data_IF_697738625922
#
_entry.id   IF_697738625922
#
_cell.length_a   1.000
_cell.length_b   1.000
_cell.length_c   1.000
_cell.angle_alpha   90.00
_cell.angle_beta   90.00
_cell.angle_gamma   90.00
#
_symmetry.space_group_name_H-M   'P 1'
#
loop_
_entity.id
_entity.type
_entity.pdbx_description
1 polymer ?
#
# COMPACT_ATOMS: atom_id res chain seq x y z
N UNK A 1 21.81 24.86 -5.75
CA UNK A 1 21.25 25.53 -5.62
C UNK A 1 19.79 24.23 -5.87
N UNK A 2 18.69 23.58 -4.86
CA UNK A 2 18.49 22.67 -4.43
C UNK A 2 17.14 22.45 -5.49
N UNK A 3 17.09 21.61 -6.39
CA UNK A 3 15.88 21.41 -7.68
C UNK A 3 14.96 20.82 -6.93
N UNK A 4 14.90 19.79 -5.86
CA UNK A 4 14.00 19.14 -4.90
C UNK A 4 13.44 20.13 -4.05
N UNK A 5 14.04 21.60 -3.26
CA UNK A 5 13.34 22.20 -2.33
C UNK A 5 12.93 23.34 -3.21
N UNK A 6 13.54 23.73 -4.12
CA UNK A 6 12.86 24.76 -4.92
C UNK A 6 11.22 24.25 -5.78
N UNK A 7 11.24 23.24 -6.13
CA UNK A 7 10.14 22.55 -6.78
C UNK A 7 8.90 22.43 -5.44
N UNK A 8 9.48 21.76 -4.85
CA UNK A 8 8.93 21.72 -3.40
C UNK A 8 8.09 23.17 -2.75
N UNK A 9 8.75 24.03 -2.92
CA UNK A 9 8.12 25.12 -1.98
C UNK A 9 7.58 25.93 -3.40
N UNK A 10 7.34 26.03 -4.74
CA UNK A 10 6.38 26.37 -5.15
C UNK A 10 4.76 26.08 -4.96
N UNK A 11 4.32 28.04 -5.43
CA UNK A 11 3.09 28.16 -4.65
C UNK A 11 2.10 27.22 -5.60
N UNK A 12 2.41 26.90 -7.01
CA UNK A 12 1.99 25.92 -7.66
C UNK A 12 1.46 24.63 -7.26
N UNK A 13 2.95 23.94 -6.69
CA UNK A 13 2.55 23.24 -6.02
C UNK A 13 1.97 22.28 -5.10
N UNK A 14 2.06 23.69 -3.93
CA UNK A 14 1.20 23.47 -3.09
C UNK A 14 -0.83 23.92 -3.18
N UNK A 15 -0.94 24.26 -4.25
CA UNK A 15 -2.19 24.51 -4.98
C UNK A 15 -2.42 22.89 -5.38
N UNK A 16 -1.69 22.13 -6.51
CA UNK A 16 -1.77 21.11 -6.69
C UNK A 16 -1.79 20.16 -5.23
N UNK A 17 -1.32 19.90 -4.44
CA UNK A 17 -1.36 19.56 -3.72
C UNK A 17 -2.71 19.53 -2.30
N UNK A 18 -2.96 20.78 -2.42
CA UNK A 18 -4.50 21.27 -2.04
C UNK A 18 -5.93 20.27 -2.67
N UNK A 19 -5.55 20.39 -3.68
CA UNK A 19 -6.30 19.73 -4.86
C UNK A 19 -7.01 18.17 -4.67
N UNK A 20 -5.26 17.92 -4.73
CA UNK A 20 -5.63 16.34 -3.99
C UNK A 20 -6.28 16.24 -3.14
N UNK A 21 -5.10 16.81 -2.14
CA UNK A 21 -5.87 16.37 -0.55
C UNK A 21 -7.73 17.06 -0.32
N UNK A 22 -8.09 17.61 -1.24
CA UNK A 22 -9.54 18.21 -1.14
C UNK A 22 -10.53 16.70 -1.82
N UNK A 23 -9.87 16.40 -3.07
CA UNK A 23 -10.48 15.22 -3.70
C UNK A 23 -10.59 14.11 -2.71
N UNK A 24 -9.92 13.87 -1.91
CA UNK A 24 -9.51 12.49 -1.00
C UNK A 24 -10.52 12.74 0.04
N UNK A 25 -11.72 14.28 0.26
CA UNK A 25 -12.76 14.06 1.27
C UNK A 25 -12.18 13.86 2.55
N UNK A 26 -11.12 13.92 3.19
CA UNK A 26 -10.54 13.47 4.12
C UNK A 26 -11.42 13.99 5.56
N UNK A 27 -11.31 13.27 6.61
CA UNK A 27 -12.15 14.11 8.00
C UNK A 27 -11.23 15.07 8.28
N UNK A 28 -11.43 15.78 9.02
CA UNK A 28 -10.56 16.44 9.83
C UNK A 28 -9.61 15.60 11.09
N UNK A 29 -8.54 16.47 11.15
CA UNK A 29 -7.49 16.61 12.25
C UNK A 29 -7.77 16.73 13.58
N UNK A 30 -7.27 16.33 14.54
CA UNK A 30 -6.81 17.12 16.09
C UNK A 30 -7.80 18.95 15.86
N UNK A 31 -7.51 19.31 15.05
CA UNK A 31 -7.54 20.51 14.95
C UNK A 31 -8.71 20.61 15.06
N UNK A 32 -9.82 20.19 14.52
CA UNK A 32 -10.79 20.62 13.42
C UNK A 32 -11.27 21.08 12.68
N UNK A 33 -10.04 21.85 11.90
CA UNK A 33 -10.33 21.74 10.17
C UNK A 33 -10.70 20.85 9.66
N UNK A 34 -11.81 21.63 8.65
CA UNK A 34 -12.08 20.38 7.72
C UNK A 34 -11.73 20.88 6.51
N UNK A 35 -12.29 20.20 5.54
CA UNK A 35 -11.79 20.35 3.91
C UNK A 35 -12.45 21.61 3.65
N UNK A 36 -14.26 21.72 4.19
CA UNK A 36 -14.65 22.61 3.88
C UNK A 36 -14.06 24.22 4.58
N UNK A 37 -13.75 24.20 5.70
CA UNK A 37 -13.65 25.23 6.01
C UNK A 37 -12.47 25.33 6.20
N UNK A 38 -11.09 24.91 5.13
CA UNK A 38 -10.12 24.66 4.79
C UNK A 38 -10.13 25.72 3.24
N UNK A 39 -11.03 25.36 2.62
CA UNK A 39 -11.73 26.08 1.27
C UNK A 39 -11.80 27.17 1.17
N UNK A 40 -12.91 27.74 2.27
CA UNK A 40 -13.69 28.66 2.71
C UNK A 40 -12.23 30.24 2.52
N UNK A 41 -11.21 30.03 2.76
CA UNK A 41 -10.06 30.97 2.53
C UNK A 41 -8.90 30.14 2.00
N UNK A 42 -8.64 29.25 0.83
CA UNK A 42 -7.87 28.60 0.44
C UNK A 42 -6.65 29.35 -0.29
N UNK A 43 -7.00 30.47 -0.71
CA UNK A 43 -5.77 31.03 -1.57
C UNK A 43 -4.68 31.59 0.15
N UNK A 44 -5.20 32.68 1.20
CA UNK A 44 -4.74 32.62 1.90
C UNK A 44 -4.07 31.65 2.61
N UNK A 45 -4.97 30.54 3.29
CA UNK A 45 -4.61 29.37 3.62
C UNK A 45 -3.35 28.68 2.81
N UNK A 46 -3.29 28.70 1.75
CA UNK A 46 -2.21 27.92 0.71
C UNK A 46 -0.76 29.08 0.90
N UNK A 47 -1.31 30.02 0.70
CA UNK A 47 -0.06 30.89 0.60
C UNK A 47 0.92 31.13 1.97
N UNK A 48 0.13 30.86 3.03
CA UNK A 48 0.39 31.28 4.66
C UNK A 48 0.77 29.75 4.71
N UNK A 49 0.82 28.43 4.38
CA UNK A 49 0.91 27.40 4.92
C UNK A 49 2.30 27.32 3.87
N UNK A 50 2.51 27.48 2.50
CA UNK A 50 3.83 27.25 2.08
C UNK A 50 5.00 28.48 2.34
N UNK A 51 4.24 29.50 2.82
CA UNK A 51 5.43 30.49 3.57
C UNK A 51 6.16 30.01 4.43
N UNK A 52 5.10 29.59 5.71
CA UNK A 52 5.08 28.80 7.07
C UNK A 52 6.52 27.88 6.74
N UNK A 53 6.58 26.87 5.88
CA UNK A 53 7.38 25.91 5.43
C UNK A 53 8.54 26.54 4.94
N UNK A 54 8.25 27.60 4.09
CA UNK A 54 9.78 27.99 3.41
C UNK A 54 10.93 29.19 4.50
N UNK A 55 9.77 29.34 5.27
CA UNK A 55 10.60 30.03 6.90
C UNK A 55 10.38 29.66 7.92
N UNK A 56 10.50 28.02 7.99
CA UNK A 56 10.70 26.91 9.07
C UNK A 56 9.72 27.63 10.01
N UNK A 57 8.62 27.93 10.60
CA UNK A 57 7.76 28.40 11.05
C UNK A 57 6.57 27.39 11.09
N UNK A 58 6.48 26.57 9.99
CA UNK A 58 5.28 25.00 10.16
C UNK A 58 5.82 24.46 10.99
N UNK A 59 4.84 23.66 11.87
CA UNK A 59 5.29 22.78 13.20
C UNK A 59 4.33 21.36 12.84
N UNK A 60 4.43 20.28 12.40
CA UNK A 60 3.41 19.21 12.45
C UNK A 60 2.94 19.00 13.61
N UNK A 61 1.24 18.72 13.69
CA UNK A 61 0.65 18.61 14.48
C UNK A 61 0.33 17.12 14.65
N UNK A 62 0.35 16.64 16.06
CA UNK A 62 -0.22 15.45 16.32
C UNK A 62 -1.40 14.55 15.56
N UNK A 63 -1.17 13.73 15.31
CA UNK A 63 -2.33 12.53 14.38
C UNK A 63 -3.42 12.39 15.04
N UNK A 64 -4.43 12.33 14.55
CA UNK A 64 -5.64 11.98 15.30
C UNK A 64 -6.01 9.75 15.13
N UNK A 65 -5.98 9.75 16.29
CA UNK A 65 -6.33 7.97 16.11
C UNK A 65 -7.50 7.74 15.57
N UNK A 66 -7.45 7.14 14.83
CA UNK A 66 -9.04 6.34 14.41
C UNK A 66 -9.06 4.87 14.63
N UNK A 67 -10.44 4.30 15.09
CA UNK A 67 -10.01 3.17 14.78
C UNK A 67 -11.52 2.67 13.88
N UNK A 68 -10.76 1.64 12.97
CA UNK A 68 -11.73 1.16 11.98
C UNK A 68 -11.77 0.02 12.39
N UNK A 69 -12.87 -0.65 12.59
CA UNK A 69 -13.21 -1.94 12.37
C UNK A 69 -13.14 -3.09 10.91
N UNK A 70 -11.89 -4.01 11.07
CA UNK A 70 -12.14 -4.70 9.96
C UNK A 70 -13.44 -5.69 9.66
N UNK A 71 -12.92 -6.27 8.72
CA UNK A 71 -14.27 -7.52 8.06
C UNK A 71 -13.85 -8.43 9.31
N UNK A 72 -12.67 -9.20 9.70
CA UNK A 72 -12.69 -10.37 10.40
C UNK A 72 -12.39 -9.55 11.83
N UNK A 73 -13.33 -8.80 12.25
CA UNK A 73 -13.25 -8.34 13.55
C UNK A 73 -12.39 -7.73 14.24
N UNK A 74 -10.79 -7.92 13.81
CA UNK A 74 -9.94 -6.96 14.30
C UNK A 74 -10.15 -5.64 13.97
N UNK A 75 -8.91 -4.88 14.69
CA UNK A 75 -9.23 -3.22 14.62
C UNK A 75 -8.15 -2.65 13.17
N UNK A 76 -8.16 -1.51 12.92
CA UNK A 76 -7.27 -1.11 11.90
C UNK A 76 -7.33 0.25 12.89
N UNK A 77 -6.13 0.70 13.47
CA UNK A 77 -5.75 2.09 13.78
C UNK A 77 -5.66 2.59 12.60
N UNK A 78 -5.82 3.94 12.59
CA UNK A 78 -5.41 5.05 11.21
C UNK A 78 -5.31 5.90 12.82
N UNK A 79 -4.04 6.50 12.01
CA UNK A 79 -3.49 8.07 12.01
C UNK A 79 -3.43 9.28 11.19
N UNK A 80 -4.20 9.80 11.52
CA UNK A 80 -4.61 11.13 10.34
C UNK A 80 -3.98 12.62 11.24
N UNK A 81 -3.35 12.77 10.09
CA UNK A 81 -3.05 14.17 10.02
C UNK A 81 -3.77 14.92 10.19
N UNK A 82 -4.17 16.49 10.41
CA UNK A 82 -4.56 17.87 10.01
C UNK A 82 -4.64 17.98 8.68
N UNK A 83 -5.56 18.64 8.10
CA UNK A 83 -5.35 19.28 6.87
C UNK A 83 -4.07 19.95 5.58
N UNK A 84 -3.67 20.54 7.23
CA UNK A 84 -2.15 21.38 6.73
C UNK A 84 -1.58 19.99 6.36
N UNK A 85 -1.46 19.84 7.31
CA UNK A 85 -0.37 18.57 7.21
C UNK A 85 -0.52 17.79 6.83
N UNK A 86 -1.44 17.48 5.93
CA UNK A 86 -1.53 16.43 4.54
C UNK A 86 -1.19 17.33 3.48
N UNK A 87 -1.39 18.54 3.31
CA UNK A 87 -1.01 19.40 2.10
C UNK A 87 0.51 19.33 2.07
N UNK A 88 0.59 19.69 3.03
CA UNK A 88 2.56 19.81 2.87
C UNK A 88 3.21 18.67 2.36
N UNK A 89 2.54 17.41 3.14
CA UNK A 89 3.13 15.96 2.49
C UNK A 89 2.70 16.10 1.64
N UNK A 90 1.24 16.14 0.82
CA UNK A 90 1.40 15.63 -0.12
C UNK A 90 2.29 16.67 -0.86
N UNK A 91 2.48 18.03 -1.00
CA UNK A 91 3.19 18.98 -1.85
C UNK A 91 4.84 18.38 -1.81
N UNK A 92 5.36 17.72 -0.75
CA UNK A 92 6.53 17.03 -0.83
C UNK A 92 6.28 15.35 -1.54
N UNK A 93 5.01 15.10 -1.66
CA UNK A 93 5.17 14.02 -2.91
C UNK A 93 4.71 14.03 -4.08
N UNK A 94 4.66 15.49 -4.23
CA UNK A 94 4.14 15.87 -6.02
C UNK A 94 5.62 15.65 -6.31
N UNK A 95 6.99 15.91 -5.99
CA UNK A 95 7.92 15.73 -6.11
C UNK A 95 9.00 14.60 -6.11
N UNK A 96 8.90 14.14 -4.81
CA UNK A 96 9.62 12.59 -4.68
C UNK A 96 8.86 11.76 -5.98
N UNK A 97 7.70 11.11 -5.84
CA UNK A 97 7.16 10.73 -6.69
C UNK A 97 7.67 10.41 -8.39
N UNK A 98 8.21 11.87 -8.63
CA UNK A 98 8.98 11.55 -9.92
C UNK A 98 10.48 10.96 -10.04
N UNK A 99 11.15 11.45 -9.12
CA UNK A 99 12.61 11.23 -8.60
C UNK A 99 12.47 9.88 -8.30
N UNK A 100 11.84 9.17 -7.41
CA UNK A 100 11.79 7.91 -7.08
C UNK A 100 11.16 6.68 -7.70
N UNK A 101 10.29 7.37 -8.90
CA UNK A 101 9.92 6.09 -9.80
C UNK A 101 11.11 5.67 -10.72
N UNK A 102 12.02 6.49 -10.84
CA UNK A 102 12.84 5.92 -11.53
C UNK A 102 14.44 5.21 -11.18
N UNK A 103 13.80 5.53 -9.82
CA UNK A 103 14.79 4.48 -8.86
C UNK A 103 14.42 3.40 -8.34
N UNK A 104 12.97 2.93 -8.04
CA UNK A 104 12.14 2.14 -7.22
C UNK A 104 12.43 1.01 -8.03
N UNK A 105 12.62 -0.62 -7.37
CA UNK A 105 12.85 -1.64 -8.14
C UNK A 105 11.08 -1.88 -9.14
N UNK A 106 11.05 -2.68 -10.38
CA UNK A 106 9.88 -2.94 -11.51
C UNK A 106 9.80 -3.83 -10.36
N UNK A 107 10.14 -4.67 -8.79
CA UNK A 107 9.90 -5.47 -8.36
C UNK A 107 8.80 -5.35 -7.27
N UNK A 108 8.65 -3.96 -6.87
CA UNK A 108 7.44 -3.11 -5.94
C UNK A 108 6.51 -2.35 -6.81
N UNK A 109 5.29 -2.75 -6.17
CA UNK A 109 4.14 -2.33 -7.35
C UNK A 109 2.69 -1.52 -6.17
N UNK A 110 3.46 -1.83 -5.17
CA UNK A 110 2.10 -0.91 -3.61
C UNK A 110 2.44 0.96 -3.95
N UNK A 111 1.50 1.87 -3.67
CA UNK A 111 1.71 3.47 -3.06
C UNK A 111 1.89 4.06 -4.62
N UNK A 112 2.39 3.23 -5.83
CA UNK A 112 3.38 3.72 -7.03
C UNK A 112 2.03 4.19 -7.88
N UNK A 113 2.23 5.34 -8.84
CA UNK A 113 1.71 5.93 -9.74
C UNK A 113 1.06 4.65 -10.86
N UNK A 114 0.17 4.77 -11.26
CA UNK A 114 -0.15 3.81 -12.57
C UNK A 114 0.41 1.81 -11.73
N UNK A 115 0.44 1.80 -11.27
CA UNK A 115 0.70 0.30 -10.72
C UNK A 115 -0.22 -0.29 -9.52
N UNK A 116 -1.29 -1.68 -9.94
CA UNK A 116 -1.75 -1.68 -9.27
C UNK A 116 -1.66 -3.37 -8.78
N UNK A 117 -2.53 -4.16 -7.64
CA UNK A 117 -2.42 -5.34 -7.17
C UNK A 117 -2.38 -6.55 -8.67
N UNK A 118 -3.06 -5.65 -9.21
CA UNK A 118 -3.14 -6.79 -10.65
C UNK A 118 -1.64 -6.81 -11.46
N UNK A 119 -0.84 -6.00 -11.43
CA UNK A 119 0.08 -6.22 -12.00
C UNK A 119 1.55 -6.86 -11.46
N UNK A 120 0.99 -6.89 -10.11
CA UNK A 120 1.82 -7.78 -9.02
C UNK A 120 1.33 -9.46 -9.60
N UNK A 121 -0.24 -9.53 -9.50
CA UNK A 121 -0.34 -10.87 -9.74
C UNK A 121 0.17 -11.10 -10.75
N UNK A 122 -0.13 -10.59 -11.97
CA UNK A 122 0.52 -10.46 -13.38
C UNK A 122 1.88 -11.04 -13.30
N UNK A 123 2.65 -10.29 -12.57
CA UNK A 123 4.36 -10.72 -12.26
C UNK A 123 4.58 -11.57 -12.17
N UNK A 124 3.90 -12.16 -10.77
CA UNK A 124 4.15 -13.73 -10.22
C UNK A 124 3.40 -14.56 -11.71
N UNK A 125 2.45 -14.69 -12.28
CA UNK A 125 2.43 -15.75 -13.41
C UNK A 125 3.67 -15.47 -14.90
N UNK A 126 4.10 -14.05 -14.85
CA UNK A 126 5.80 -14.14 -15.85
C UNK A 126 6.55 -14.98 -15.33
N UNK A 127 6.99 -14.88 -13.67
CA UNK A 127 8.13 -15.48 -13.30
C UNK A 127 7.34 -16.99 -13.54
N UNK A 128 6.36 -17.50 -12.63
CA UNK A 128 5.65 -18.87 -12.89
C UNK A 128 6.20 -19.31 -14.50
N UNK A 129 5.79 -18.81 -15.48
CA UNK A 129 5.89 -19.32 -17.17
C UNK A 129 7.37 -19.22 -17.31
N UNK A 130 8.38 -18.41 -16.69
CA UNK A 130 9.70 -18.62 -16.99
C UNK A 130 10.20 -19.48 -16.03
N UNK A 131 9.69 -20.42 -15.12
CA UNK A 131 10.21 -21.57 -14.67
C UNK A 131 10.92 -21.56 -13.01
N UNK A 132 10.21 -20.55 -12.65
CA UNK A 132 10.44 -19.77 -11.19
C UNK A 132 9.23 -20.58 -10.32
N UNK A 133 9.40 -21.47 -10.09
CA UNK A 133 8.01 -22.73 -9.62
C UNK A 133 7.78 -22.12 -8.17
N UNK A 134 9.05 -22.55 -7.25
CA UNK A 134 9.40 -22.48 -5.98
C UNK A 134 8.97 -20.73 -5.01
N UNK A 135 8.09 -20.63 -4.35
CA UNK A 135 7.44 -19.50 -3.76
C UNK A 135 7.80 -19.59 -2.49
N UNK A 136 8.56 -18.58 -2.02
CA UNK A 136 8.43 -18.14 -0.62
C UNK A 136 7.15 -16.92 -0.47
N UNK A 137 6.20 -17.16 0.49
CA UNK A 137 5.21 -16.25 0.31
C UNK A 137 5.43 -15.66 2.11
N UNK A 138 5.43 -14.34 2.22
CA UNK A 138 5.98 -13.83 3.67
C UNK A 138 5.37 -12.68 3.60
N UNK A 139 5.27 -12.18 4.36
CA UNK A 139 4.27 -10.97 5.68
C UNK A 139 5.81 -10.44 6.41
N UNK A 140 6.15 -9.11 6.48
CA UNK A 140 6.88 -8.38 8.04
C UNK A 140 5.26 -7.90 8.74
N UNK A 141 6.16 -8.36 9.83
CA UNK A 141 5.36 -8.23 11.60
C UNK A 141 5.26 -6.37 11.74
N UNK A 142 3.98 -6.19 11.59
CA UNK A 142 3.65 -4.72 11.86
C UNK A 142 4.73 -3.77 10.96
N UNK A 143 4.59 -4.28 10.23
CA UNK A 143 5.88 -3.15 9.10
C UNK A 143 6.02 -1.67 9.47
N UNK A 144 4.78 -1.04 9.33
CA UNK A 144 4.39 0.48 9.60
C UNK A 144 4.67 0.75 11.07
N UNK A 145 4.70 0.28 12.09
CA UNK A 145 5.06 0.45 13.46
C UNK A 145 6.33 0.25 13.90
N UNK A 146 6.89 -0.88 13.23
CA UNK A 146 8.39 -1.36 13.09
C UNK A 146 9.41 -0.40 12.64
N UNK A 147 9.17 0.27 11.42
CA UNK A 147 10.42 1.04 10.66
C UNK A 147 11.29 2.48 11.67
N UNK A 148 12.38 2.27 12.06
CA UNK A 148 13.21 2.75 12.59
C UNK A 148 13.63 3.89 11.97
N UNK A 149 13.19 4.78 12.60
CA UNK A 149 13.78 6.55 12.31
C UNK A 149 14.86 6.90 12.12
N UNK A 150 15.97 6.37 12.46
CA UNK A 150 17.51 6.87 12.04
C UNK A 150 17.86 6.16 11.06
N UNK A 151 17.30 4.68 10.58
CA UNK A 151 17.47 4.44 9.33
C UNK A 151 17.02 4.37 8.12
N UNK A 152 15.89 5.19 8.12
CA UNK A 152 14.36 5.94 7.51
C UNK A 152 15.24 7.14 6.94
N UNK A 153 15.70 7.46 7.65
CA UNK A 153 16.44 9.11 7.52
C UNK A 153 17.60 9.06 6.65
N UNK A 154 18.61 7.79 6.98
CA UNK A 154 19.51 7.57 6.31
C UNK A 154 18.99 7.25 4.75
N UNK A 155 18.29 6.01 4.51
CA UNK A 155 17.59 5.72 3.55
C UNK A 155 17.08 7.00 2.37
N UNK A 156 16.31 7.69 3.02
CA UNK A 156 15.75 9.16 2.52
C UNK A 156 17.07 10.01 2.36
N UNK A 157 17.84 9.80 2.77
CA UNK A 157 18.79 11.02 3.01
C UNK A 157 20.12 10.48 1.55
N UNK A 158 20.02 9.36 1.15
CA UNK A 158 20.32 8.86 0.09
C UNK A 158 19.96 9.32 -1.70
N UNK A 159 18.72 9.59 -0.82
CA UNK A 159 17.64 9.94 -1.93
C UNK A 159 17.63 11.71 -2.45
N UNK A 160 17.56 12.16 -1.04
CA UNK A 160 16.86 13.44 -0.52
C UNK A 160 18.17 14.16 0.00
N UNK A 161 19.05 15.08 -0.68
CA UNK A 161 20.44 15.40 0.68
C UNK A 161 19.53 16.71 0.87
N UNK A 162 18.75 17.44 1.70
CA UNK A 162 18.20 18.67 1.36
C UNK A 162 18.03 18.44 3.04
N UNK A 163 18.79 19.28 4.41
CA UNK A 163 18.41 19.34 5.74
C UNK A 163 17.26 19.81 6.05
N UNK A 164 16.46 20.73 5.43
CA UNK A 164 14.90 21.19 5.76
C UNK A 164 13.85 20.26 5.64
N UNK A 165 13.93 19.30 4.16
CA UNK A 165 12.98 18.61 4.02
C UNK A 165 13.52 16.76 4.82
N UNK A 166 14.71 17.04 5.16
CA UNK A 166 15.27 16.09 5.79
C UNK A 166 14.22 16.00 7.23
N UNK A 167 14.48 17.84 7.89
CA UNK A 167 14.02 17.70 9.09
C UNK A 167 12.30 17.71 9.30
N UNK A 168 11.76 18.28 8.51
CA UNK A 168 10.45 17.83 8.30
C UNK A 168 10.07 16.67 8.22
N UNK A 169 10.72 15.72 7.26
CA UNK A 169 10.32 13.91 7.35
C UNK A 169 10.16 13.53 8.94
N UNK A 170 11.81 13.91 9.43
CA UNK A 170 12.03 13.78 10.34
C UNK A 170 10.72 14.30 11.51
N UNK A 171 10.49 15.29 11.94
CA UNK A 171 9.32 15.68 12.17
C UNK A 171 7.59 14.96 12.36
N UNK A 172 7.09 14.64 11.26
CA UNK A 172 6.83 13.96 10.81
C UNK A 172 6.12 12.48 11.33
N UNK A 173 7.44 11.78 11.22
CA UNK A 173 7.34 10.31 11.71
C UNK A 173 7.60 10.29 13.25
N UNK A 174 8.03 11.70 13.87
CA UNK A 174 8.28 11.52 15.42
C UNK A 174 6.95 12.20 15.94
N UNK A 175 5.92 12.65 15.42
CA UNK A 175 5.03 13.63 15.71
C UNK A 175 3.81 12.69 16.81
N UNK A 176 3.63 12.56 17.28
CA UNK A 176 2.55 12.43 18.73
C UNK A 176 1.69 11.91 17.95
N UNK A 177 0.62 11.10 18.74
CA UNK A 177 -0.60 10.47 18.30
C UNK A 177 -1.57 10.80 19.55
N UNK A 178 -2.16 11.37 19.52
CA UNK A 178 -3.57 12.04 20.14
C UNK A 178 -4.48 10.61 20.41
N UNK A 179 -4.80 9.90 21.72
CA UNK A 179 -5.27 9.02 21.81
C UNK A 179 -6.36 9.21 22.39
N UNK A 180 -7.47 8.59 23.46
CA UNK A 180 -8.13 8.58 24.65
C UNK A 180 -7.26 8.83 25.52
N UNK A 181 -6.23 8.06 25.87
CA UNK A 181 -5.44 8.37 26.85
C UNK A 181 -4.45 9.66 26.90
N UNK A 182 -4.57 10.13 26.12
CA UNK A 182 -3.25 11.23 25.70
C UNK A 182 -2.79 11.20 24.41
N UNK A 183 -1.89 12.26 24.63
CA UNK A 183 -0.81 11.92 23.31
C UNK A 183 0.81 10.80 23.89
N UNK A 184 0.68 10.27 22.36
CA UNK A 184 1.50 9.28 22.78
C UNK A 184 2.76 9.65 21.51
N UNK A 185 3.78 9.63 21.98
CA UNK A 185 5.01 9.96 21.18
C UNK A 185 5.74 9.00 20.34
N UNK A 186 5.77 8.59 19.18
CA UNK A 186 6.33 7.29 18.76
C UNK A 186 7.90 7.20 18.86
N UNK A 187 8.44 6.11 19.55
CA UNK A 187 10.06 6.03 19.37
C UNK A 187 10.45 5.47 18.08
N UNK A 188 9.68 4.72 17.24
CA UNK A 188 9.43 4.08 16.18
C UNK A 188 8.69 3.95 15.32
N UNK A 189 8.39 3.63 13.78
CA UNK A 189 6.89 3.43 13.02
C UNK A 189 6.55 4.83 12.24
N UNK A 190 5.90 4.87 11.07
CA UNK A 190 5.43 5.52 10.60
C UNK A 190 3.62 6.19 10.63
N UNK A 191 3.13 7.00 10.86
CA UNK A 191 1.77 7.13 10.94
C UNK A 191 0.98 6.42 9.61
N UNK A 192 0.20 5.11 10.25
CA UNK A 192 -0.66 4.33 9.36
C UNK A 192 -1.72 5.61 9.12
N UNK A 193 -1.81 6.17 7.97
CA UNK A 193 -2.90 7.20 7.20
C UNK A 193 -2.12 8.42 6.98
N UNK A 194 -1.14 8.78 7.41
CA UNK A 194 -0.55 10.23 6.85
C UNK A 194 -0.19 9.74 5.16
N UNK A 195 -0.65 11.11 4.12
CA UNK A 195 -0.12 11.09 3.51
C UNK A 195 0.96 10.04 2.47
N UNK A 196 2.42 11.04 3.14
CA UNK A 196 3.71 10.58 2.85
C UNK A 196 4.31 9.08 3.18
N UNK A 197 3.60 8.91 4.50
CA UNK A 197 3.94 7.06 4.87
C UNK A 197 3.88 6.24 4.23
N UNK A 198 2.93 6.22 2.95
CA UNK A 198 3.50 4.89 1.40
C UNK A 198 4.63 5.11 1.10
N UNK A 199 5.18 6.68 0.60
CA UNK A 199 6.27 6.92 -0.18
C UNK A 199 7.48 6.62 1.10
N UNK A 200 7.56 6.57 2.34
CA UNK A 200 8.39 6.56 3.34
C UNK A 200 8.83 5.05 3.66
N UNK A 201 7.64 4.00 3.56
CA UNK A 201 7.32 2.59 3.18
C UNK A 201 8.78 2.02 2.59
N UNK A 202 8.16 2.52 1.19
CA UNK A 202 9.01 1.50 -0.20
C UNK A 202 10.23 2.74 -0.32
N UNK A 203 10.97 3.39 0.04
CA UNK A 203 12.00 3.75 0.26
C UNK A 203 13.05 3.33 1.29
N UNK A 204 12.24 2.97 2.62
CA UNK A 204 12.96 2.12 3.84
C UNK A 204 13.05 0.40 2.73
N UNK A 205 11.68 0.49 2.27
CA UNK A 205 12.17 -1.22 1.87
C UNK A 205 12.91 -1.52 0.03
N UNK A 206 13.44 -0.40 -0.31
CA UNK A 206 14.21 0.18 -1.06
C UNK A 206 15.29 -0.75 -1.73
N UNK A 207 16.43 -0.73 -0.33
CA UNK A 207 17.28 -1.27 -0.67
C UNK A 207 17.00 -3.15 -0.55
N UNK A 208 15.92 -3.51 0.50
CA UNK A 208 15.21 -4.75 0.76
C UNK A 208 15.38 -5.47 -1.12
N UNK A 209 14.55 -4.91 -1.84
CA UNK A 209 13.80 -5.23 -3.30
C UNK A 209 15.67 -5.03 -4.06
N UNK A 210 16.18 -4.32 -3.74
CA UNK A 210 17.60 -4.01 -5.09
C UNK A 210 18.53 -5.57 -4.23
N UNK A 211 18.75 -5.55 -3.18
CA UNK A 211 19.72 -6.80 -2.95
C UNK A 211 18.58 -7.63 -3.74
N UNK A 212 17.49 -8.28 -3.19
CA UNK A 212 17.28 -9.40 -3.81
C UNK A 212 17.49 -9.28 -5.39
N UNK A 213 16.94 -8.53 -6.14
CA UNK A 213 17.18 -8.38 -7.72
C UNK A 213 18.51 -8.30 -7.92
N UNK A 214 19.25 -8.41 -7.33
CA UNK A 214 20.57 -8.31 -7.72
C UNK A 214 20.96 -9.81 -7.46
N UNK A 215 19.78 -10.69 -7.35
CA UNK A 215 20.36 -12.28 -7.08
C UNK A 215 19.38 -13.11 -8.55
N UNK A 216 19.55 -14.28 -7.86
CA UNK A 216 19.01 -15.28 -9.42
C UNK A 216 17.29 -15.35 -8.95
N UNK A 217 17.11 -14.99 -7.41
CA UNK A 217 15.69 -15.04 -7.18
C UNK A 217 14.69 -13.71 -8.06
N UNK A 218 13.63 -13.99 -7.87
CA UNK A 218 12.48 -13.27 -8.66
C UNK A 218 11.64 -12.52 -7.75
N UNK A 219 11.59 -11.37 -7.26
CA UNK A 219 10.59 -10.76 -6.18
C UNK A 219 9.30 -9.96 -7.05
N UNK A 220 8.21 -10.30 -5.98
CA UNK A 220 7.00 -8.97 -6.22
C UNK A 220 6.76 -8.74 -4.40
N UNK A 221 6.82 -7.37 -4.35
CA UNK A 221 6.49 -6.69 -3.52
C UNK A 221 5.11 -5.82 -3.62
N UNK A 222 4.41 -5.96 -2.91
CA UNK A 222 3.20 -4.97 -2.70
C UNK A 222 3.19 -4.96 -0.91
N UNK A 223 3.72 -3.37 -0.94
CA UNK A 223 4.14 -3.11 0.67
C UNK A 223 4.71 -4.15 1.40
N UNK A 224 4.54 -4.50 2.38
CA UNK A 224 5.61 -4.90 3.43
C UNK A 224 4.50 -6.96 2.92
N UNK A 225 3.56 -6.81 2.41
CA UNK A 225 3.17 -8.43 1.48
C UNK A 225 3.95 -8.34 0.14
N UNK A 226 4.86 -9.81 0.32
CA UNK A 226 6.01 -10.03 -1.26
C UNK A 226 6.47 -11.73 -1.27
N UNK A 227 6.44 -11.72 -2.50
CA UNK A 227 6.56 -13.37 -2.84
C UNK A 227 8.11 -13.49 -3.45
N UNK A 228 8.94 -14.27 -2.86
CA UNK A 228 9.96 -14.40 -3.73
C UNK A 228 9.92 -15.66 -4.38
N UNK A 229 10.03 -15.63 -5.75
CA UNK A 229 10.39 -17.31 -5.99
C UNK A 229 11.62 -17.34 -6.86
N UNK A 230 12.23 -18.99 -6.84
CA UNK A 230 12.93 -19.63 -7.32
C UNK A 230 12.75 -20.49 -7.97
N UNK A 231 13.55 -21.06 -8.75
CA UNK A 231 13.47 -22.24 -10.11
C UNK A 231 13.36 -23.67 -8.78
N UNK A 232 13.99 -23.84 -8.02
CA UNK A 232 14.28 -25.13 -7.28
C UNK A 232 14.09 -24.83 -5.43
N UNK A 233 13.86 -26.24 -5.30
CA UNK A 233 13.25 -25.96 -3.47
C UNK A 233 14.51 -25.48 -2.59
N UNK A 234 15.45 -26.12 -3.05
CA UNK A 234 16.53 -25.85 -1.78
C UNK A 234 17.52 -24.29 -2.35
N UNK A 235 16.93 -24.05 -3.25
CA UNK A 235 17.37 -22.10 -3.64
C UNK A 235 16.08 -21.85 -2.93
N UNK A 236 14.62 -21.64 -2.71
CA UNK A 236 13.57 -20.75 -1.86
C UNK A 236 14.25 -21.06 -0.54
N UNK A 237 14.63 -22.53 0.16
CA UNK A 237 15.20 -22.61 1.20
C UNK A 237 16.01 -21.79 1.84
N UNK A 238 17.15 -21.98 1.17
CA UNK A 238 18.43 -20.79 1.22
C UNK A 238 17.84 -19.58 1.30
N UNK A 239 17.10 -19.28 0.47
CA UNK A 239 16.88 -17.62 0.16
C UNK A 239 16.09 -17.52 1.70
N UNK A 240 15.09 -17.94 2.11
CA UNK A 240 14.37 -17.95 2.96
C UNK A 240 15.40 -16.96 4.37
N UNK A 241 16.24 -18.02 4.93
CA UNK A 241 17.27 -17.37 5.81
C UNK A 241 18.30 -16.43 4.88
N UNK A 242 18.37 -16.27 3.81
CA UNK A 242 18.90 -14.94 3.50
C UNK A 242 18.61 -13.56 3.88
N UNK A 243 17.19 -13.92 3.49
CA UNK A 243 15.74 -13.00 3.79
C UNK A 243 15.74 -12.75 5.25
N UNK A 244 15.46 -13.93 6.30
CA UNK A 244 15.57 -13.48 7.40
C UNK A 244 16.64 -12.39 8.41
N UNK A 245 17.89 -13.13 7.78
CA UNK A 245 18.59 -12.38 8.11
C UNK A 245 18.76 -10.54 7.38
N UNK A 246 18.46 -10.42 6.21
CA UNK A 246 18.57 -9.19 5.35
C UNK A 246 17.24 -8.43 6.44
N UNK A 247 16.54 -8.65 6.98
CA UNK A 247 15.81 -8.06 7.39
C UNK A 247 15.61 -7.71 8.88
N UNK A 248 16.50 -8.65 9.60
CA UNK A 248 16.97 -8.36 10.72
C UNK A 248 17.55 -7.28 10.75
N UNK A 249 18.95 -7.54 9.90
CA UNK A 249 19.31 -6.01 9.52
C UNK A 249 19.12 -4.97 9.61
N UNK A 250 17.62 -4.52 8.38
CA UNK A 250 17.02 -3.50 8.47
C UNK A 250 16.02 -2.97 9.87
N UNK A 251 16.40 -3.91 11.35
CA UNK A 251 15.37 -3.59 12.41
C UNK A 251 13.55 -4.51 12.21
N UNK A 252 13.61 -4.90 10.82
CA UNK A 252 12.30 -6.08 10.77
C UNK A 252 12.40 -7.41 10.93
N UNK A 253 11.05 -7.79 11.11
CA UNK A 253 10.80 -9.13 11.69
C UNK A 253 10.31 -10.07 10.70
N UNK A 254 10.23 -10.77 9.72
CA UNK A 254 9.42 -11.68 9.06
C UNK A 254 8.44 -12.57 10.04
N UNK A 255 6.78 -12.81 9.24
CA UNK A 255 6.21 -12.88 10.16
C UNK A 255 5.82 -14.47 9.43
N UNK A 256 6.50 -15.31 11.18
CA UNK A 256 6.52 -16.79 10.96
C UNK A 256 5.18 -17.41 10.60
N UNK A 257 4.08 -16.93 11.29
CA UNK A 257 2.58 -17.19 11.27
C UNK A 257 2.05 -17.53 10.22
N UNK A 258 2.70 -16.38 9.07
CA UNK A 258 2.15 -15.71 8.07
C UNK A 258 2.90 -16.26 6.32
N UNK A 259 4.76 -16.85 7.05
CA UNK A 259 5.24 -17.24 6.01
C UNK A 259 5.07 -18.36 5.46
N UNK A 260 5.51 -19.07 4.45
CA UNK A 260 5.42 -20.56 4.11
C UNK A 260 6.30 -19.94 2.73
N UNK A 261 6.34 -21.64 2.87
CA UNK A 261 7.16 -21.91 1.17
C UNK A 261 6.44 -23.00 0.32
N UNK A 262 6.18 -23.06 -0.76
CA UNK A 262 4.72 -23.48 -1.41
C UNK A 262 5.38 -23.42 -2.51
N UNK A 263 4.68 -24.41 -3.63
CA UNK A 263 4.96 -23.97 -5.43
C UNK A 263 3.24 -23.81 -6.08
N UNK A 264 3.23 -23.79 -7.08
CA UNK A 264 2.26 -23.67 -8.00
C UNK A 264 1.21 -25.11 -8.54
N UNK A 265 2.06 -26.01 -7.97
CA UNK A 265 1.12 -27.17 -7.83
C UNK A 265 0.37 -27.24 -6.66
N UNK A 266 1.01 -26.68 -5.14
CA UNK A 266 0.27 -27.01 -4.18
C UNK A 266 -0.87 -25.89 -4.43
N UNK A 267 -0.86 -24.67 -5.01
CA UNK A 267 -1.35 -23.73 -4.27
C UNK A 267 -1.27 -22.55 -3.16
N UNK A 268 -0.95 -21.28 -3.48
CA UNK A 268 -1.16 -20.38 -3.09
C UNK A 268 -2.36 -19.18 -3.15
N UNK A 269 -2.10 -18.11 -2.43
CA UNK A 269 -3.01 -17.05 -2.20
C UNK A 269 -2.16 -15.72 -2.13
N UNK A 270 -2.30 -14.52 -3.04
CA UNK A 270 -1.19 -13.94 -2.91
C UNK A 270 -2.35 -12.18 -3.58
N UNK A 271 -2.35 -11.20 -2.53
CA UNK A 271 -3.41 -9.86 -3.18
C UNK A 271 -4.64 -10.22 -3.45
N UNK A 272 -5.20 -11.21 -3.29
CA UNK A 272 -6.91 -11.70 -2.90
C UNK A 272 -7.01 -12.48 -4.36
N UNK A 273 -5.74 -13.07 -5.08
CA UNK A 273 -5.86 -14.41 -5.74
C UNK A 273 -5.19 -15.40 -5.10
N UNK A 274 -6.07 -16.48 -5.66
CA UNK A 274 -5.21 -18.08 -6.20
C UNK A 274 -4.69 -18.09 -6.93
N UNK A 275 -3.27 -18.77 -6.87
CA UNK A 275 -2.68 -19.51 -7.97
C UNK A 275 -2.46 -21.14 -7.83
N UNK A 276 -2.88 -22.00 -8.71
CA UNK A 276 -2.62 -23.68 -9.25
C UNK A 276 -2.26 -23.82 -9.98
N UNK A 277 -1.53 -24.76 -10.76
CA UNK A 277 -1.12 -24.80 -11.40
C UNK A 277 -0.51 -23.88 -12.36
N UNK A 278 -1.24 -23.57 -13.46
CA UNK A 278 -1.36 -22.48 -14.49
C UNK A 278 -2.67 -21.68 -14.43
N UNK A 279 -3.38 -21.82 -13.96
CA UNK A 279 -4.57 -20.81 -12.92
C UNK A 279 -4.56 -19.95 -11.99
N UNK A 280 -4.78 -18.81 -12.42
CA UNK A 280 -5.07 -17.88 -11.45
C UNK A 280 -6.49 -17.28 -11.51
N UNK A 281 -6.85 -17.38 -10.08
CA UNK A 281 -8.83 -17.08 -10.27
C UNK A 281 -8.95 -15.88 -9.04
N UNK A 282 -10.03 -14.75 -8.86
CA UNK A 282 -9.94 -14.02 -7.65
C UNK A 282 -10.36 -14.67 -6.73
N UNK A 283 -10.26 -14.71 -5.85
CA UNK A 283 -10.62 -15.13 -3.80
C UNK A 283 -11.66 -14.47 -3.80
N UNK A 284 -13.16 -14.97 -4.16
CA UNK A 284 -14.41 -14.37 -3.84
C UNK A 284 -14.45 -13.99 -2.44
N UNK A 285 -14.38 -12.93 -2.02
CA UNK A 285 -14.39 -12.19 -0.57
C UNK A 285 -15.73 -12.76 -0.12
N UNK A 286 -16.57 -13.22 -0.33
CA UNK A 286 -18.44 -13.48 -0.82
C UNK A 286 -18.22 -15.27 -1.31
N UNK A 287 -17.66 -15.71 -0.92
CA UNK A 287 -18.04 -17.58 -1.17
C UNK A 287 -19.17 -18.03 0.56
N UNK A 288 -19.57 -17.24 1.18
CA UNK A 288 -20.63 -17.66 1.40
C UNK A 288 -22.11 -17.26 0.28
N UNK A 289 -22.17 -16.77 -0.26
CA UNK A 289 -23.36 -16.42 -1.59
C UNK A 289 -23.19 -17.88 -2.51
N UNK A 290 -21.92 -18.27 -2.78
CA UNK A 290 -22.14 -19.25 -3.91
C UNK A 290 -22.80 -20.81 -3.09
N UNK A 291 -22.28 -20.92 -1.92
CA UNK A 291 -22.71 -22.12 -1.40
C UNK A 291 -24.29 -22.17 -1.42
N UNK A 292 -24.86 -21.08 -0.64
CA UNK A 292 -26.52 -21.12 -1.09
C UNK A 292 -26.99 -20.84 -2.31
N UNK A 293 -26.22 -20.71 -3.60
CA UNK A 293 -26.14 -20.73 -5.07
C UNK A 293 -26.44 -22.16 -5.23
N UNK A 294 -25.49 -23.38 -5.05
CA UNK A 294 -25.44 -24.18 -5.04
C UNK A 294 -26.19 -24.98 -4.45
N UNK A 295 -26.56 -24.91 -3.25
CA UNK A 295 -27.28 -25.79 -2.89
C UNK A 295 -29.28 -25.51 -3.17
N UNK A 296 -29.08 -24.11 -3.45
CA UNK A 296 -30.69 -24.24 -4.23
C UNK A 296 -30.72 -24.40 -5.59
N UNK A 297 -29.67 -24.60 -6.40
CA UNK A 297 -29.50 -25.56 -7.53
C UNK A 297 -29.86 -26.56 -7.78
N UNK A 298 -29.13 -27.29 -6.44
CA UNK A 298 -29.49 -29.34 -6.59
C UNK A 298 -31.10 -29.31 -5.94
N UNK A 299 -32.23 -28.57 -5.83
CA UNK A 299 -33.31 -29.04 -5.37
C UNK A 299 -34.52 -28.21 -6.53
N UNK A 300 -34.33 -28.62 -7.87
CA UNK A 300 -35.58 -28.74 -8.67
C UNK A 300 -35.03 -29.47 -9.94
N UNK A 301 -35.48 -30.74 -10.20
CA UNK A 301 -35.77 -31.67 -11.40
C UNK A 301 -37.31 -32.32 -11.29
N UNK A 302 -37.89 -31.12 -12.32
CA UNK A 302 -39.12 -31.59 -12.43
C UNK A 302 -38.83 -31.94 -14.07
N UNK A 303 -39.48 -33.03 -14.43
CA UNK A 303 -39.45 -33.42 -15.99
C UNK A 303 -40.65 -33.04 -16.47
N UNK A 304 -40.91 -32.21 -17.72
CA UNK A 304 -42.01 -31.94 -18.50
C UNK A 304 -42.24 -33.15 -19.24
N UNK A 305 -43.92 -33.64 -19.13
CA UNK A 305 -44.27 -34.30 -20.04
C UNK A 305 -44.61 -34.01 -21.98
N UNK A 306 -44.38 -34.56 -22.65
CA UNK A 306 -44.65 -34.33 -24.17
C UNK A 306 -46.17 -34.80 -24.30
N UNK A 307 -46.87 -33.61 -25.50
CA UNK A 307 -47.29 -33.81 -26.43
C UNK A 307 -49.08 -33.47 -26.09
N UNK A 308 -49.55 -32.49 -26.67
CA UNK A 308 -50.95 -32.18 -26.91
C UNK A 308 -50.74 -31.59 -28.68
N UNK A 309 -51.69 -31.77 -29.58
CA UNK A 309 -51.64 -31.55 -31.09
C UNK A 309 -52.15 -30.04 -31.29
N UNK A 310 -51.79 -29.59 -32.35
CA UNK A 310 -52.57 -28.31 -32.72
C UNK A 310 -53.91 -28.55 -33.75
N UNK A 311 -54.54 -27.73 -33.76
CA UNK A 311 -56.04 -27.73 -34.62
C UNK A 311 -55.87 -26.78 -35.57
N UNK A 312 -56.07 -27.46 -37.12
CA UNK A 312 -56.21 -26.42 -37.91
C UNK A 312 -57.46 -25.24 -38.09
N UNK A 313 -56.38 -24.32 -39.23
CA UNK A 313 -57.51 -23.74 -39.51
C UNK A 313 -57.56 -23.32 -41.20
N UNK A 314 -57.83 -23.76 -42.01
CA UNK A 314 -58.15 -23.88 -43.66
C UNK A 314 -58.77 -22.52 -44.13
N UNK A 315 -58.38 -21.64 -45.25
CA UNK A 315 -58.69 -21.13 -45.99
C UNK A 315 -58.26 -20.70 -47.54
N UNK A 316 -58.77 -21.49 -48.68
CA UNK A 316 -58.76 -21.48 -49.78
C UNK A 316 -58.19 -20.11 -50.51
N UNK A 317 -58.43 -20.22 -52.07
CA UNK A 317 -58.77 -21.82 -53.03
C UNK A 317 -57.55 -22.84 -53.03
#
# INVERSE_FOLDING_TARGET
MDIIANEFLKLSNFQRAWEKVAENRGCAGIDGETIDKFASNQTINIYQLRDGVSNSTYQPQPCKQVIIPKKNGSRRELKIPTVRDRIVQQALLNVLYPIMEEKFSAASFAYRPNLSYLNAVEKVADWRDNGYCWVLDADIVKFFDNIVHQRLLKEVRIHIDNSGILCLIKSWVSVGVLTEEGVILPQKGIPQGAVISPMLANIYLHEFDEFITATDLKLVRYADDFLILASTQERILQAELEIISLLDSMGLMMNAEKTQITNFERGFRFLGHGFLENAIFPLDVNSEKLKAGIEKSKGKKKVPALNKKPKQKILQP
#
